data_IF_188210289060
#
_entry.id   IF_188210289060
#
_cell.length_a   1.000
_cell.length_b   1.000
_cell.length_c   1.000
_cell.angle_alpha   90.00
_cell.angle_beta   90.00
_cell.angle_gamma   90.00
#
_symmetry.space_group_name_H-M   'P 1'
#
loop_
_entity.id
_entity.type
_entity.pdbx_description
1 polymer ?
#
# COMPACT_ATOMS: atom_id res chain seq x y z
N UNK A 1 -15.04 -18.31 15.74
CA UNK A 1 -14.65 -17.22 15.20
C UNK A 1 -13.84 -17.60 14.25
N UNK A 2 -13.82 -17.14 13.08
CA UNK A 2 -12.95 -17.46 11.77
C UNK A 2 -11.78 -16.73 12.03
N UNK A 3 -10.30 -17.51 11.62
CA UNK A 3 -8.99 -16.62 12.27
C UNK A 3 -9.00 -15.41 11.02
N UNK A 4 -8.46 -13.92 11.34
CA UNK A 4 -7.93 -13.07 10.46
C UNK A 4 -6.77 -13.51 9.64
N UNK A 5 -7.42 -13.47 8.35
CA UNK A 5 -5.99 -13.99 7.19
C UNK A 5 -5.19 -12.24 7.11
N UNK A 6 -5.22 -11.31 7.18
CA UNK A 6 -4.91 -10.24 7.04
C UNK A 6 -5.11 -8.99 7.90
N UNK A 7 -4.33 -7.93 7.88
CA UNK A 7 -4.52 -6.74 8.35
C UNK A 7 -4.31 -5.72 7.33
N UNK A 8 -5.83 -4.81 6.98
CA UNK A 8 -5.64 -3.86 5.89
C UNK A 8 -5.00 -2.66 6.57
N UNK A 9 -4.16 -1.94 6.50
CA UNK A 9 -3.70 -0.72 6.97
C UNK A 9 -4.07 0.41 5.97
N UNK A 10 -4.90 1.01 6.28
CA UNK A 10 -4.90 2.53 5.50
C UNK A 10 -4.96 3.50 6.29
N UNK A 11 -3.56 4.42 5.84
CA UNK A 11 -3.62 5.96 5.86
C UNK A 11 -4.56 6.87 5.58
N UNK A 12 -5.35 7.69 5.99
CA UNK A 12 -6.26 8.40 6.27
C UNK A 12 -6.14 9.71 6.66
N UNK A 13 -6.37 11.14 5.96
CA UNK A 13 -6.55 11.92 6.14
C UNK A 13 -7.57 13.06 5.79
N UNK A 14 -8.76 13.31 6.74
CA UNK A 14 -9.55 13.97 6.77
C UNK A 14 -10.78 13.52 5.86
N UNK A 15 -11.03 12.31 5.52
CA UNK A 15 -11.77 11.90 4.45
C UNK A 15 -13.02 11.75 5.04
N UNK A 16 -13.69 12.26 6.61
CA UNK A 16 -15.10 12.45 6.84
C UNK A 16 -16.24 11.89 6.47
N UNK A 17 -16.88 11.56 5.77
CA UNK A 17 -18.08 10.91 5.21
C UNK A 17 -17.48 9.90 4.03
N UNK A 18 -16.94 10.22 3.47
CA UNK A 18 -15.84 9.61 2.30
C UNK A 18 -15.21 8.27 2.40
N UNK A 19 -15.56 8.01 3.88
CA UNK A 19 -14.37 6.88 4.16
C UNK A 19 -15.56 5.81 4.18
N UNK A 20 -16.95 6.13 4.69
CA UNK A 20 -18.18 4.88 4.80
C UNK A 20 -18.41 4.54 2.94
N UNK A 21 -18.04 5.11 2.27
CA UNK A 21 -18.23 4.81 0.82
C UNK A 21 -16.70 3.98 0.46
N UNK A 22 -15.42 4.16 0.89
CA UNK A 22 -14.14 3.34 0.62
C UNK A 22 -14.46 1.86 1.50
N UNK A 23 -14.86 2.13 2.66
CA UNK A 23 -15.31 0.68 3.74
C UNK A 23 -16.13 -0.63 2.74
N UNK A 24 -17.82 0.30 2.44
CA UNK A 24 -18.40 -0.14 1.79
C UNK A 24 -18.16 -1.23 1.05
N UNK A 25 -17.58 -0.39 -0.13
CA UNK A 25 -16.92 -0.97 -1.50
C UNK A 25 -15.52 -1.95 -0.92
N UNK A 26 -15.15 -2.11 0.17
CA UNK A 26 -13.80 -2.54 0.36
C UNK A 26 -14.90 -4.06 1.11
N UNK A 27 -15.75 -3.85 1.77
CA UNK A 27 -16.64 -5.22 2.49
C UNK A 27 -17.44 -5.82 1.76
N UNK A 28 -17.91 -4.97 0.33
CA UNK A 28 -18.52 -5.99 -1.47
C UNK A 28 -17.46 -6.33 -1.85
N UNK A 29 -15.78 -6.11 -1.46
CA UNK A 29 -15.32 -6.85 -2.45
C UNK A 29 -14.19 -7.94 -1.80
N UNK A 30 -14.00 -7.95 -0.16
CA UNK A 30 -12.95 -8.60 0.11
C UNK A 30 -13.38 -9.97 0.52
N UNK A 31 -13.33 -10.93 0.86
CA UNK A 31 -14.10 -12.39 0.76
C UNK A 31 -13.40 -13.07 1.94
N UNK A 32 -12.27 -12.54 2.25
CA UNK A 32 -11.41 -13.49 3.43
C UNK A 32 -11.48 -12.40 4.77
N UNK A 33 -11.70 -13.17 5.63
CA UNK A 33 -11.85 -12.66 7.08
C UNK A 33 -10.55 -11.77 7.29
N UNK A 34 -10.84 -10.25 7.51
CA UNK A 34 -9.48 -9.36 7.66
C UNK A 34 -10.04 -8.61 8.87
N UNK A 35 -8.96 -7.68 9.55
CA UNK A 35 -8.91 -6.74 10.15
C UNK A 35 -8.74 -5.32 9.21
N UNK A 36 -8.66 -4.02 9.31
CA UNK A 36 -8.74 -2.78 8.61
C UNK A 36 -8.68 -1.67 9.72
N UNK A 37 -7.18 -1.35 9.55
CA UNK A 37 -6.58 -0.78 10.71
C UNK A 37 -6.78 0.94 9.49
N UNK A 38 -7.69 2.11 9.74
CA UNK A 38 -7.55 2.95 9.62
C UNK A 38 -7.00 4.00 10.43
N UNK A 39 -5.81 4.53 10.06
CA UNK A 39 -4.57 5.32 10.81
C UNK A 39 -4.85 6.99 10.42
N UNK A 40 -4.98 7.63 11.19
CA UNK A 40 -5.23 8.89 11.44
C UNK A 40 -3.53 9.60 11.83
N UNK A 41 -3.22 10.78 11.54
CA UNK A 41 -2.51 11.59 12.43
C UNK A 41 -3.12 12.14 13.50
N UNK A 42 -4.38 12.47 13.66
CA UNK A 42 -4.78 13.20 14.92
C UNK A 42 -5.77 12.77 15.40
N UNK A 43 -6.56 13.12 16.87
CA UNK A 43 -7.92 12.55 17.29
C UNK A 43 -8.97 13.59 16.68
N UNK A 44 -8.44 14.53 16.43
CA UNK A 44 -9.42 15.10 16.12
C UNK A 44 -10.03 15.20 14.13
N UNK A 45 -9.39 14.21 13.76
CA UNK A 45 -9.42 13.67 12.25
C UNK A 45 -11.05 13.83 11.49
N UNK A 46 -11.64 13.81 11.16
CA UNK A 46 -12.83 13.83 10.63
C UNK A 46 -12.81 12.35 10.49
N UNK A 47 -12.06 11.89 9.67
CA UNK A 47 -12.10 10.32 9.31
C UNK A 47 -12.98 8.96 10.64
N UNK A 48 -12.70 9.37 11.69
CA UNK A 48 -12.82 8.58 12.76
C UNK A 48 -14.50 8.52 13.41
N UNK A 49 -14.99 10.00 13.01
CA UNK A 49 -16.40 10.47 12.91
C UNK A 49 -17.16 9.71 11.92
N UNK A 50 -16.76 9.27 10.84
CA UNK A 50 -17.37 8.75 9.64
C UNK A 50 -16.96 7.10 9.50
N UNK A 51 -16.03 6.25 10.34
CA UNK A 51 -16.00 5.54 11.08
C UNK A 51 -17.08 4.80 11.53
N UNK A 52 -17.20 5.45 12.90
CA UNK A 52 -18.30 5.15 14.33
C UNK A 52 -19.64 5.13 13.57
N UNK A 53 -20.03 5.50 12.57
CA UNK A 53 -21.20 5.18 11.51
C UNK A 53 -21.32 4.26 11.00
N UNK A 54 -20.16 3.63 10.49
CA UNK A 54 -20.31 2.62 9.71
C UNK A 54 -20.38 1.15 10.27
N UNK A 55 -20.80 0.11 10.38
CA UNK A 55 -21.37 -1.16 10.82
C UNK A 55 -21.08 -2.00 9.43
N UNK A 56 -19.78 -2.81 9.85
CA UNK A 56 -19.41 -3.73 9.10
C UNK A 56 -20.00 -5.18 9.86
N UNK A 57 -20.39 -5.96 8.91
CA UNK A 57 -20.87 -7.24 9.10
C UNK A 57 -19.89 -8.34 8.92
N UNK A 58 -18.59 -8.23 8.09
CA UNK A 58 -17.86 -9.02 7.73
C UNK A 58 -16.57 -8.99 8.57
N UNK A 59 -15.76 -7.57 8.35
CA UNK A 59 -14.97 -7.47 9.00
C UNK A 59 -14.87 -6.28 10.31
N UNK A 60 -13.33 -6.58 10.89
CA UNK A 60 -12.83 -5.92 12.26
C UNK A 60 -12.27 -4.29 11.63
N UNK A 61 -13.42 -3.39 11.80
CA UNK A 61 -13.00 -2.42 11.25
C UNK A 61 -12.18 -0.90 12.36
N UNK A 62 -11.26 -1.01 12.21
CA UNK A 62 -10.74 0.29 14.33
C UNK A 62 -10.37 1.20 13.23
N UNK A 63 -10.57 2.44 13.64
CA UNK A 63 -9.90 3.62 13.89
C UNK A 63 -8.50 3.95 14.70
N UNK A 64 -7.35 4.49 14.14
CA UNK A 64 -6.42 4.06 14.95
C UNK A 64 -5.91 5.64 14.83
N UNK A 65 -5.51 5.89 16.12
CA UNK A 65 -4.57 7.34 15.84
C UNK A 65 -3.06 7.19 16.30
N UNK A 66 -1.98 7.73 15.25
CA UNK A 66 -1.14 7.35 15.05
C UNK A 66 -0.05 7.90 16.41
N UNK A 67 1.05 7.51 16.85
CA UNK A 67 1.97 7.82 17.90
C UNK A 67 3.10 8.01 17.13
N UNK A 68 2.92 7.64 15.52
CA UNK A 68 4.37 8.46 14.88
C UNK A 68 3.74 9.82 14.33
N UNK A 69 5.29 10.68 14.29
CA UNK A 69 5.11 12.23 13.43
C UNK A 69 4.02 11.85 12.26
N UNK A 70 3.83 12.66 12.39
CA UNK A 70 2.43 13.19 10.87
C UNK A 70 3.30 12.41 9.64
N UNK A 71 2.32 12.01 8.80
CA UNK A 71 2.74 11.78 7.45
C UNK A 71 2.50 10.31 7.03
N UNK A 72 2.60 10.19 5.82
CA UNK A 72 1.24 9.11 5.32
C UNK A 72 2.61 7.42 5.52
N UNK A 73 3.75 8.09 5.37
CA UNK A 73 4.35 6.92 5.58
C UNK A 73 4.56 6.58 7.03
N UNK A 74 4.98 7.59 8.05
CA UNK A 74 4.79 7.06 9.35
C UNK A 74 3.31 6.47 10.02
N UNK A 75 2.25 7.00 9.38
CA UNK A 75 0.81 6.63 9.37
C UNK A 75 0.56 4.71 9.31
N UNK A 76 1.39 4.81 7.86
CA UNK A 76 1.36 3.44 7.30
C UNK A 76 2.15 2.33 8.01
N UNK A 77 3.28 2.77 8.89
CA UNK A 77 4.33 2.01 9.86
C UNK A 77 3.62 1.91 10.71
N UNK A 78 3.15 2.64 11.32
CA UNK A 78 2.07 2.74 12.53
C UNK A 78 1.11 1.56 12.47
N UNK A 79 0.44 1.72 11.06
CA UNK A 79 -0.58 0.42 11.02
C UNK A 79 0.07 -0.96 10.89
N UNK A 80 1.60 -1.05 10.53
CA UNK A 80 1.99 -2.30 10.48
C UNK A 80 2.20 -2.44 12.04
N UNK A 81 3.13 -1.63 12.57
CA UNK A 81 3.50 -2.17 14.19
C UNK A 81 1.79 -2.54 14.57
N UNK A 82 1.00 -2.29 14.38
CA UNK A 82 -0.31 -2.46 15.24
C UNK A 82 -1.31 -3.71 14.86
N UNK A 83 -0.68 -4.56 13.32
CA UNK A 83 -1.15 -5.43 13.13
C UNK A 83 -0.96 -6.34 13.45
N UNK A 84 -2.22 -7.30 13.89
CA UNK A 84 -2.25 -8.64 13.89
C UNK A 84 -1.84 -9.79 13.82
N UNK A 85 -2.07 -9.42 11.65
CA UNK A 85 -1.94 -10.55 11.13
C UNK A 85 -0.38 -10.55 10.57
N UNK A 86 0.10 -11.64 9.56
CA UNK A 86 1.15 -12.66 9.12
C UNK A 86 1.16 -11.44 7.86
N UNK A 87 -0.02 -10.95 6.89
CA UNK A 87 -0.12 -10.53 5.81
C UNK A 87 -0.81 -9.12 6.07
N UNK A 88 0.00 -8.16 5.24
CA UNK A 88 -0.14 -7.27 5.80
C UNK A 88 -0.40 -6.04 4.19
N UNK A 89 -1.89 -5.92 3.99
CA UNK A 89 -1.90 -5.27 2.82
C UNK A 89 -2.26 -3.57 3.12
N UNK A 90 -1.89 -3.00 2.20
CA UNK A 90 -1.42 -1.07 2.21
C UNK A 90 -2.35 -0.90 1.42
N UNK A 91 -3.30 0.07 1.13
CA UNK A 91 -4.08 0.66 0.06
C UNK A 91 -4.72 1.85 0.94
N UNK A 92 -5.12 2.65 -0.07
CA UNK A 92 -5.64 4.05 0.27
C UNK A 92 -7.06 4.24 0.56
N UNK A 93 -7.39 5.13 1.40
CA UNK A 93 -8.44 5.47 1.70
C UNK A 93 -9.32 6.41 0.37
N UNK A 94 -8.78 6.94 -0.11
CA UNK A 94 -9.42 7.73 -1.95
C UNK A 94 -10.04 6.76 -2.50
N UNK A 95 -10.34 5.62 -2.64
CA UNK A 95 -10.98 4.90 -3.19
C UNK A 95 -10.23 4.62 -5.12
N UNK A 96 -9.03 4.99 -4.65
CA UNK A 96 -7.91 5.41 -6.15
C UNK A 96 -7.94 4.03 -6.38
N UNK A 97 -7.66 2.91 -5.43
CA UNK A 97 -7.23 1.45 -5.33
C UNK A 97 -8.92 0.56 -5.78
N UNK A 98 -8.20 -0.51 -6.57
CA UNK A 98 -9.57 -1.74 -6.66
C UNK A 98 -9.31 -2.40 -5.27
N UNK A 99 -10.29 -2.73 -4.62
CA UNK A 99 -10.55 -3.62 -3.61
C UNK A 99 -10.71 -5.50 -4.16
N UNK A 100 -11.31 -5.42 -5.18
CA UNK A 100 -11.13 -6.67 -5.22
C UNK A 100 -10.47 -7.72 -5.69
N UNK A 101 -8.69 -6.65 -6.15
CA UNK A 101 -7.16 -7.98 -5.84
C UNK A 101 -6.99 -8.12 -4.83
N UNK A 102 -7.55 -7.56 -3.42
CA UNK A 102 -7.04 -7.70 -2.01
C UNK A 102 -6.84 -9.49 -2.06
N UNK A 103 -7.97 -9.91 -2.18
CA UNK A 103 -7.47 -11.22 -1.66
C UNK A 103 -6.69 -12.28 -2.19
N UNK A 104 -6.66 -11.63 -3.79
CA UNK A 104 -5.59 -12.51 -4.48
C UNK A 104 -3.93 -12.09 -4.41
N UNK A 105 -3.96 -10.77 -3.70
CA UNK A 105 -3.00 -10.24 -2.91
C UNK A 105 -2.70 -11.32 -1.82
N UNK A 106 -3.27 -11.48 -0.78
CA UNK A 106 -3.57 -12.10 0.37
C UNK A 106 -2.71 -13.63 0.05
N UNK A 107 -3.55 -14.00 -0.74
CA UNK A 107 -3.05 -15.69 -1.24
C UNK A 107 -1.70 -15.60 -1.93
N UNK A 108 -1.17 -14.78 -2.50
CA UNK A 108 0.05 -14.81 -2.87
C UNK A 108 1.27 -14.52 -1.78
N UNK A 109 1.12 -13.81 -0.81
CA UNK A 109 1.77 -13.64 0.46
C UNK A 109 1.75 -15.11 1.17
N UNK A 110 0.81 -15.70 1.70
CA UNK A 110 0.74 -17.12 1.74
C UNK A 110 0.83 -17.90 1.40
N UNK A 111 1.45 -18.13 0.25
CA UNK A 111 2.24 -19.02 -1.15
C UNK A 111 3.70 -18.56 -0.61
N UNK A 112 4.25 -17.76 -0.17
CA UNK A 112 5.78 -17.36 0.42
C UNK A 112 6.18 -16.32 -0.26
N UNK A 113 5.00 -15.77 -1.18
CA UNK A 113 5.61 -13.99 -1.52
C UNK A 113 5.94 -13.23 -0.04
N UNK A 114 7.24 -12.59 -0.85
CA UNK A 114 7.38 -11.03 0.69
C UNK A 114 6.82 -10.15 0.46
N UNK A 115 6.10 -9.85 -1.09
CA UNK A 115 5.42 -8.53 -1.71
C UNK A 115 5.01 -9.18 -2.94
N UNK A 116 3.70 -8.84 -2.47
CA UNK A 116 2.82 -9.06 -3.37
C UNK A 116 2.23 -7.71 -4.21
N UNK A 117 2.45 -7.32 -5.56
CA UNK A 117 1.91 -5.57 -6.10
C UNK A 117 0.77 -5.42 -7.00
N UNK A 118 0.13 -4.74 -6.28
CA UNK A 118 -1.27 -4.43 -7.38
C UNK A 118 -0.72 -3.33 -8.53
N UNK A 119 -0.58 -4.29 -9.61
CA UNK A 119 0.26 -3.86 -10.91
C UNK A 119 -1.06 -2.66 -11.92
N UNK A 120 -0.27 -1.73 -12.22
CA UNK A 120 -1.37 -0.56 -13.23
C UNK A 120 -0.61 -0.67 -14.43
N UNK A 121 0.64 -1.47 -14.91
CA UNK A 121 1.53 -1.55 -15.51
C UNK A 121 1.79 -2.85 -16.46
N UNK A 122 1.43 -4.21 -15.37
CA UNK A 122 0.92 -5.23 -16.10
C UNK A 122 0.28 -5.42 -17.11
N UNK A 123 0.44 -6.46 -18.17
CA UNK A 123 -0.91 -6.74 -18.69
C UNK A 123 -2.05 -6.96 -17.92
N UNK A 124 -3.41 -6.40 -18.33
CA UNK A 124 -4.30 -6.18 -17.65
C UNK A 124 -4.40 -5.19 -16.62
N UNK A 125 -3.42 -4.67 -15.80
CA UNK A 125 -3.89 -3.73 -15.26
C UNK A 125 -3.91 -2.58 -16.11
N UNK A 126 -4.35 -1.17 -15.31
CA UNK A 126 -4.77 0.46 -15.53
C UNK A 126 -4.36 1.10 -15.15
N UNK A 127 -4.10 2.43 -15.42
CA UNK A 127 -4.36 3.53 -14.63
C UNK A 127 -5.50 4.82 -15.32
N UNK A 128 -6.20 4.87 -14.98
CA UNK A 128 -7.18 5.99 -15.51
C UNK A 128 -7.09 7.34 -14.50
N UNK A 129 -6.84 8.52 -15.52
CA UNK A 129 -6.64 9.51 -15.01
C UNK A 129 -5.28 10.03 -14.26
N UNK A 130 -5.49 11.23 -13.62
CA UNK A 130 -4.41 11.33 -13.10
C UNK A 130 -2.82 12.21 -13.82
N UNK A 131 -2.52 13.43 -13.05
CA UNK A 131 -1.14 13.87 -13.90
C UNK A 131 -0.26 12.95 -15.05
N UNK A 132 -0.37 13.33 -16.42
CA UNK A 132 0.54 12.27 -17.39
C UNK A 132 1.79 12.26 -17.00
N UNK A 133 2.50 13.61 -16.14
CA UNK A 133 3.34 13.81 -16.05
C UNK A 133 4.28 12.70 -14.93
N UNK A 134 3.56 12.94 -13.85
CA UNK A 134 3.51 11.57 -12.63
C UNK A 134 3.36 10.25 -13.64
N UNK A 135 2.50 9.85 -14.17
CA UNK A 135 1.98 8.54 -14.90
C UNK A 135 3.33 7.95 -15.76
N UNK A 136 3.66 8.89 -16.48
CA UNK A 136 5.35 8.79 -17.11
C UNK A 136 6.26 8.40 -16.67
N UNK A 137 6.34 9.42 -15.48
CA UNK A 137 8.04 9.21 -14.56
C UNK A 137 7.88 7.25 -13.67
N UNK A 138 7.03 7.50 -13.14
CA UNK A 138 6.26 6.12 -12.28
C UNK A 138 6.27 5.03 -13.41
N UNK A 139 5.75 4.72 -14.52
CA UNK A 139 5.88 3.93 -15.11
C UNK A 139 7.15 3.73 -16.04
N UNK A 140 8.14 4.69 -16.12
CA UNK A 140 9.36 4.25 -16.42
C UNK A 140 10.27 4.04 -15.74
N UNK A 141 10.19 4.55 -14.36
CA UNK A 141 11.10 4.27 -13.10
C UNK A 141 10.63 2.51 -12.88
N UNK A 142 9.52 2.25 -12.91
CA UNK A 142 9.19 0.86 -12.51
C UNK A 142 9.92 -0.28 -13.98
N UNK A 143 9.02 0.08 -14.93
CA UNK A 143 9.37 -0.22 -16.17
C UNK A 143 11.36 -1.06 -16.12
N UNK A 144 12.21 0.51 -15.84
CA UNK A 144 13.54 0.52 -15.68
C UNK A 144 14.23 -0.52 -14.76
N UNK A 145 13.51 -0.89 -13.49
CA UNK A 145 13.59 -1.70 -12.60
C UNK A 145 13.34 -3.37 -12.80
N UNK A 146 12.38 -3.17 -13.85
CA UNK A 146 12.07 -4.32 -14.31
C UNK A 146 12.83 -4.93 -15.37
N UNK A 147 13.10 -4.59 -16.45
CA UNK A 147 13.54 -4.57 -17.58
C UNK A 147 15.38 -4.64 -16.84
N UNK A 148 15.55 -4.03 -16.47
CA UNK A 148 17.45 -3.67 -16.03
C UNK A 148 17.67 -4.85 -14.67
N UNK A 149 17.01 -4.73 -13.85
CA UNK A 149 17.33 -5.64 -12.73
C UNK A 149 16.11 -7.06 -12.38
N UNK A 150 15.35 -6.82 -13.31
CA UNK A 150 14.52 -8.75 -13.30
C UNK A 150 13.45 -8.06 -12.29
N UNK A 151 13.20 -7.53 -11.54
CA UNK A 151 12.40 -6.64 -10.39
C UNK A 151 10.80 -7.67 -10.48
N UNK A 152 10.04 -8.43 -9.61
CA UNK A 152 9.28 -9.39 -9.79
C UNK A 152 8.11 -8.48 -9.99
N UNK A 153 7.92 -7.51 -10.56
CA UNK A 153 6.60 -5.84 -10.49
C UNK A 153 7.04 -5.33 -11.70
N UNK A 154 6.07 -5.14 -12.54
CA UNK A 154 6.14 -3.87 -13.33
C UNK A 154 5.27 -2.65 -12.69
N UNK A 155 5.23 -2.50 -11.59
CA UNK A 155 4.92 -1.29 -11.02
C UNK A 155 5.98 -1.59 -9.43
N UNK A 156 6.98 -0.27 -9.28
CA UNK A 156 7.28 -0.91 -7.96
C UNK A 156 6.72 0.29 -7.09
N UNK A 157 6.14 1.17 -8.05
CA UNK A 157 5.70 2.56 -7.32
C UNK A 157 4.55 2.98 -6.73
N UNK A 158 3.42 1.50 -6.84
CA UNK A 158 2.39 1.88 -6.38
C UNK A 158 2.39 1.59 -4.81
N UNK A 159 1.40 2.09 -4.12
CA UNK A 159 1.57 1.78 -2.63
C UNK A 159 0.66 0.82 -2.43
N UNK A 160 -0.22 0.45 -2.92
CA UNK A 160 -0.97 -0.70 -3.31
C UNK A 160 -0.85 -2.12 -3.51
N UNK A 161 0.00 -2.62 -2.21
CA UNK A 161 0.31 -3.98 -2.34
C UNK A 161 0.17 -4.59 -0.85
N UNK A 162 0.44 -5.98 -0.78
CA UNK A 162 0.62 -7.00 0.51
C UNK A 162 2.31 -7.26 0.67
N UNK A 163 2.27 -7.34 1.70
CA UNK A 163 3.34 -7.82 2.48
C UNK A 163 3.69 -8.61 3.80
N UNK A 164 4.65 -9.48 3.65
CA UNK A 164 4.93 -10.88 4.81
C UNK A 164 4.87 -9.63 5.92
N UNK A 165 4.72 -9.33 7.14
CA UNK A 165 5.33 -8.93 8.69
C UNK A 165 7.03 -9.39 8.81
N UNK A 166 6.73 -10.60 8.74
CA UNK A 166 8.25 -11.77 9.00
C UNK A 166 9.56 -10.64 7.93
N UNK A 167 9.27 -10.80 6.55
CA UNK A 167 9.89 -10.01 5.67
C UNK A 167 10.22 -8.45 6.16
N UNK A 168 8.77 -7.57 6.50
CA UNK A 168 9.02 -6.41 6.92
C UNK A 168 10.29 -6.51 8.15
N UNK A 169 9.90 -6.75 9.05
CA UNK A 169 10.07 -7.24 10.36
C UNK A 169 11.73 -7.82 10.03
N UNK A 170 12.09 -8.27 9.15
CA UNK A 170 13.51 -8.76 8.91
C UNK A 170 14.39 -7.41 7.96
N UNK A 171 13.77 -6.85 7.61
CA UNK A 171 14.11 -5.69 6.35
C UNK A 171 14.14 -4.11 7.36
N UNK A 172 13.14 -4.47 7.89
CA UNK A 172 12.99 -3.00 8.61
C UNK A 172 12.27 -1.95 7.61
N UNK A 173 12.22 -0.36 7.80
CA UNK A 173 11.41 0.19 6.70
C UNK A 173 12.09 1.68 7.89
N UNK A 174 12.90 2.35 6.70
CA UNK A 174 13.38 3.17 6.71
C UNK A 174 13.17 4.93 6.25
N UNK A 175 11.66 4.82 5.20
CA UNK A 175 11.15 5.37 4.74
C UNK A 175 10.04 6.39 6.15
N UNK A 176 10.00 7.63 6.34
CA UNK A 176 9.34 8.37 7.29
C UNK A 176 8.92 9.75 6.39
N UNK A 177 8.72 9.74 4.93
CA UNK A 177 8.18 11.02 4.57
C UNK A 177 6.95 10.97 4.01
N UNK A 178 6.65 9.79 2.52
CA UNK A 178 5.62 10.00 1.68
C UNK A 178 5.36 8.21 1.40
N UNK A 179 4.92 8.03 0.24
CA UNK A 179 4.53 6.83 -0.13
C UNK A 179 5.93 6.19 -0.78
N UNK A 180 6.86 6.79 -0.90
CA UNK A 180 8.20 5.90 -1.12
C UNK A 180 8.60 4.67 -0.15
N UNK A 181 7.43 4.61 0.64
CA UNK A 181 7.74 3.24 1.49
C UNK A 181 7.86 1.59 0.72
N UNK A 182 6.33 2.43 -0.54
CA UNK A 182 6.31 0.86 -1.48
C UNK A 182 7.48 0.85 -2.15
N UNK A 183 8.10 1.44 -2.78
CA UNK A 183 9.58 1.75 -3.61
C UNK A 183 10.48 0.93 -2.71
N UNK A 184 10.76 1.23 -1.26
CA UNK A 184 11.75 0.52 -0.36
C UNK A 184 11.65 -0.93 -0.21
N UNK A 185 10.48 -0.89 0.09
CA UNK A 185 10.22 -2.45 0.39
C UNK A 185 10.46 -3.66 -0.73
N UNK A 186 9.44 -2.70 -2.34
CA UNK A 186 10.14 -3.82 -3.19
C UNK A 186 11.64 -3.81 -3.65
N UNK A 187 12.52 -3.14 -3.13
CA UNK A 187 14.15 -2.90 -3.81
C UNK A 187 14.41 -3.66 -2.84
N UNK A 188 14.10 -4.02 -1.21
CA UNK A 188 14.88 -4.35 -0.41
C UNK A 188 14.24 -6.30 -0.53
N UNK A 189 12.76 -6.19 -1.08
CA UNK A 189 12.94 -7.57 -1.51
C UNK A 189 13.73 -7.91 -2.26
N UNK A 190 13.94 -7.33 -3.59
CA UNK A 190 14.62 -7.56 -4.62
C UNK A 190 16.00 -7.98 -4.35
N UNK A 191 16.99 -7.07 -3.40
CA UNK A 191 18.16 -7.09 -3.05
C UNK A 191 18.11 -7.91 -2.04
N UNK A 192 17.30 -8.81 -1.21
CA UNK A 192 17.60 -9.69 -0.28
C UNK A 192 16.93 -11.13 -1.19
N UNK A 193 17.28 -11.08 -2.15
CA UNK A 193 16.60 -12.25 -3.24
C UNK A 193 15.40 -13.12 -3.05
N UNK A 194 14.43 -12.20 -2.39
CA UNK A 194 12.78 -12.38 -1.80
C UNK A 194 11.72 -12.64 -2.99
N UNK A 195 11.30 -13.68 -3.22
CA UNK A 195 10.06 -13.12 -4.10
C UNK A 195 9.01 -12.28 -4.16
N UNK A 196 8.73 -11.49 -5.23
CA UNK A 196 8.02 -10.62 -5.27
C UNK A 196 7.30 -11.37 -6.76
N UNK A 197 5.80 -10.90 -6.14
CA UNK A 197 4.35 -11.14 -7.58
C UNK A 197 3.74 -9.89 -7.72
N UNK A 198 2.77 -10.41 -9.06
CA UNK A 198 2.12 -8.98 -9.32
C UNK A 198 0.33 -9.21 -9.76
N UNK A 199 -0.08 -8.69 -9.25
CA UNK A 199 -1.64 -9.03 -9.84
C UNK A 199 -2.25 -7.60 -10.54
N UNK A 200 -2.63 -7.98 -11.80
CA UNK A 200 -3.39 -6.54 -12.57
C UNK A 200 -4.42 -6.01 -11.33
N UNK A 201 -4.49 -4.69 -11.73
CA UNK A 201 -4.90 -3.84 -11.08
C UNK A 201 -5.70 -2.13 -11.89
N UNK A 202 -6.60 -2.09 -11.34
CA UNK A 202 -7.30 -0.76 -12.11
C UNK A 202 -7.30 0.33 -10.81
N UNK A 203 -6.15 1.47 -11.35
CA UNK A 203 -6.19 2.58 -10.49
C UNK A 203 -6.87 3.64 -11.30
N UNK A 204 -8.22 4.36 -10.63
CA UNK A 204 -8.68 5.33 -10.91
C UNK A 204 -8.36 6.92 -10.13
N UNK A 205 -8.17 8.12 -10.91
CA UNK A 205 -7.88 9.20 -10.10
C UNK A 205 -9.14 9.50 -9.34
N UNK A 206 -8.75 10.49 -8.20
CA UNK A 206 -9.78 9.96 -7.14
C UNK A 206 -10.59 11.13 -7.52
N UNK A 207 -12.29 11.21 -7.53
CA UNK A 207 -12.85 11.86 -8.30
C UNK A 207 -13.27 13.38 -7.61
N UNK A 208 -12.88 12.90 -6.17
CA UNK A 208 -12.67 14.27 -5.43
C UNK A 208 -12.05 14.78 -4.29
N UNK A 209 -11.91 15.79 -3.91
CA UNK A 209 -10.26 16.24 -3.27
C UNK A 209 -8.96 16.62 -4.23
N UNK A 210 -8.25 17.35 -3.48
CA UNK A 210 -7.17 17.52 -4.42
C UNK A 210 -5.76 16.07 -3.87
N UNK A 211 -5.18 16.50 -4.96
CA UNK A 211 -4.02 14.98 -4.28
C UNK A 211 -2.74 15.99 -3.40
N UNK A 212 -3.05 15.01 -2.45
CA UNK A 212 -1.81 15.29 -1.55
C UNK A 212 -0.33 15.16 -1.91
N UNK A 213 -0.41 14.55 -2.89
CA UNK A 213 1.34 14.15 -3.59
C UNK A 213 1.62 14.70 -4.25
N UNK A 214 2.73 15.37 -2.89
CA UNK A 214 3.76 16.36 -3.42
C UNK A 214 5.36 15.68 -4.06
N UNK A 215 4.88 15.71 -5.01
CA UNK A 215 6.26 14.85 -6.12
C UNK A 215 7.41 15.81 -5.83
N UNK A 216 7.60 16.96 -6.09
CA UNK A 216 9.24 17.50 -5.56
C UNK A 216 9.64 17.07 -4.65
N UNK A 217 8.85 17.36 -3.05
CA UNK A 217 8.99 17.06 -2.04
C UNK A 217 9.75 15.74 -1.69
N UNK A 218 9.17 15.16 -2.55
CA UNK A 218 9.48 13.42 -2.42
C UNK A 218 10.25 12.62 -3.30
N UNK A 219 10.32 13.52 -4.01
CA UNK A 219 11.36 12.91 -5.67
C UNK A 219 12.34 12.25 -4.59
N UNK A 220 13.49 13.11 -3.77
CA UNK A 220 14.68 12.59 -3.43
C UNK A 220 14.74 10.89 -2.94
N UNK A 221 13.27 10.86 -2.14
CA UNK A 221 13.45 9.62 -1.46
C UNK A 221 12.96 8.81 -2.48
N UNK A 222 12.39 8.99 -3.34
CA UNK A 222 12.22 7.87 -4.57
C UNK A 222 13.20 7.42 -5.36
N UNK A 223 14.13 8.38 -5.36
CA UNK A 223 15.72 8.12 -6.50
C UNK A 223 16.34 7.68 -5.32
N UNK A 224 16.66 7.79 -4.21
CA UNK A 224 16.87 7.13 -3.56
C UNK A 224 17.03 5.74 -3.16
N UNK A 225 15.69 5.28 -3.39
CA UNK A 225 15.17 3.90 -3.44
C UNK A 225 15.50 3.55 -4.65
N UNK A 226 15.05 3.62 -5.98
CA UNK A 226 15.61 3.79 -7.07
C UNK A 226 17.10 3.07 -7.22
N UNK A 227 17.87 4.13 -7.17
CA UNK A 227 19.29 3.82 -6.96
C UNK A 227 19.52 2.93 -5.86
N UNK A 228 19.09 2.25 -4.85
CA UNK A 228 19.39 1.70 -4.01
C UNK A 228 18.73 0.04 -4.36
N UNK A 229 18.06 -0.27 -5.62
CA UNK A 229 17.81 -1.60 -5.78
C UNK A 229 18.79 -1.69 -6.75
N UNK A 230 19.93 -1.02 -7.29
CA UNK A 230 20.83 -1.97 -8.40
C UNK A 230 22.21 -2.14 -7.58
N UNK A 231 21.99 -1.64 -6.14
CA UNK A 231 23.10 -2.54 -5.12
C UNK A 231 23.54 -3.76 -5.22
N UNK A 232 24.28 -4.20 -4.71
CA UNK A 232 24.82 -6.15 -4.82
C UNK A 232 23.41 -6.28 -4.49
N UNK A 233 23.22 -7.76 -4.31
CA UNK A 233 22.58 -8.35 -3.45
C UNK A 233 22.85 -8.75 -2.46
N UNK A 234 22.05 -8.50 -1.21
CA UNK A 234 22.31 -8.85 0.12
C UNK A 234 22.58 -10.38 0.47
N UNK A 235 23.89 -10.58 0.88
CA UNK A 235 24.42 -11.98 0.99
C UNK A 235 23.72 -11.98 2.65
N UNK A 236 22.92 -13.36 2.77
CA UNK A 236 22.25 -13.73 4.44
C UNK A 236 23.20 -13.56 5.76
#
# INVERSE_FOLDING_TARGET
MTALRASIVVPALNEGEQIGVFLQRLEESVTLPVEVLIVVDTPSDTTLAGIEKYSSTQHQILGVVSEFPKGPANAIRYGISRSSCEVVVITMADGSDDPRVIDDLIRLIERGCAVAAASRYMAGGQQIGGPRFKKLLSRNASRALWLVLGVGTHDSTNSFKAYSKNFIDQVGIESDKGFELGLELVAKAHRSGRMIAEVPTIWIDRMVGESNFQLRRWLPQYLRWFFYAFGSKLTK
#
